data_IF_525819770897
#
_entry.id   IF_525819770897
#
_cell.length_a   1.000
_cell.length_b   1.000
_cell.length_c   1.000
_cell.angle_alpha   90.00
_cell.angle_beta   90.00
_cell.angle_gamma   90.00
#
_symmetry.space_group_name_H-M   'P 1'
#
loop_
_entity.id
_entity.type
_entity.pdbx_description
1 polymer ?
#
# COMPACT_ATOMS: atom_id res chain seq x y z
N UNK A 1 -21.06 14.96 -17.52
CA UNK A 1 -20.64 14.48 -17.26
C UNK A 1 -19.36 14.53 -16.39
N UNK A 2 -19.35 14.84 -16.37
CA UNK A 2 -18.05 14.69 -16.10
C UNK A 2 -17.74 13.43 -15.88
N UNK A 3 -17.48 13.18 -15.99
CA UNK A 3 -16.69 11.91 -15.00
C UNK A 3 -15.76 12.45 -15.23
N UNK A 4 -15.78 11.93 -15.33
CA UNK A 4 -15.42 12.26 -14.22
C UNK A 4 -14.39 10.87 -14.30
N UNK A 5 -13.61 10.74 -15.14
CA UNK A 5 -12.78 10.27 -14.99
C UNK A 5 -11.26 10.74 -14.08
N UNK A 6 -11.52 12.03 -13.60
CA UNK A 6 -10.38 12.16 -12.68
C UNK A 6 -10.23 12.36 -11.00
N UNK A 7 -11.45 11.95 -10.95
CA UNK A 7 -12.29 11.30 -9.64
C UNK A 7 -12.01 9.99 -9.08
N UNK A 8 -10.98 10.18 -8.97
CA UNK A 8 -9.74 8.37 -8.51
C UNK A 8 -10.06 8.33 -7.32
N UNK A 9 -10.94 8.91 -6.12
CA UNK A 9 -11.48 7.88 -5.07
C UNK A 9 -12.61 7.36 -5.32
N UNK A 10 -13.42 7.32 -6.85
CA UNK A 10 -14.25 6.39 -6.70
C UNK A 10 -14.32 5.31 -6.46
N UNK A 11 -15.17 4.53 -5.76
CA UNK A 11 -15.79 3.06 -4.79
C UNK A 11 -14.84 2.26 -6.20
N UNK A 12 -15.71 2.10 -7.27
CA UNK A 12 -15.40 1.20 -8.13
C UNK A 12 -13.70 1.15 -8.74
N UNK A 13 -13.56 2.43 -9.06
CA UNK A 13 -11.94 2.31 -9.30
C UNK A 13 -10.61 1.50 -8.10
N UNK A 14 -11.35 2.13 -6.78
CA UNK A 14 -10.83 1.78 -5.58
C UNK A 14 -10.40 -0.08 -5.39
N UNK A 15 -11.58 -0.73 -5.83
CA UNK A 15 -11.94 -1.72 -5.64
C UNK A 15 -11.25 -2.59 -6.77
N UNK A 16 -11.56 -2.08 -8.23
CA UNK A 16 -10.64 -2.98 -9.03
C UNK A 16 -9.16 -2.81 -9.12
N UNK A 17 -8.56 -1.78 -8.13
CA UNK A 17 -6.97 -1.26 -8.22
C UNK A 17 -6.82 -2.64 -6.84
N UNK A 18 -7.81 -2.80 -5.97
CA UNK A 18 -7.30 -3.96 -4.70
C UNK A 18 -7.42 -4.91 -5.58
N UNK A 19 -8.49 -5.50 -6.29
CA UNK A 19 -8.20 -6.95 -7.38
C UNK A 19 -6.83 -7.11 -7.86
N UNK A 20 -6.36 -6.23 -8.23
CA UNK A 20 -5.09 -6.30 -9.05
C UNK A 20 -4.24 -6.57 -8.34
N UNK A 21 -3.90 -5.23 -7.11
CA UNK A 21 -2.88 -5.51 -6.46
C UNK A 21 -3.13 -6.85 -5.62
N UNK A 22 -4.16 -7.71 -5.29
CA UNK A 22 -4.07 -9.20 -4.61
C UNK A 22 -3.97 -9.80 -5.69
N UNK A 23 -4.16 -9.26 -6.87
CA UNK A 23 -3.74 -10.70 -8.06
C UNK A 23 -2.42 -11.03 -7.98
N UNK A 24 -1.63 -9.35 -8.00
CA UNK A 24 -0.20 -9.07 -8.19
C UNK A 24 0.62 -9.86 -7.18
N UNK A 25 0.13 -9.74 -5.74
CA UNK A 25 1.33 -9.97 -4.82
C UNK A 25 1.01 -10.96 -4.54
N UNK A 26 -0.50 -11.93 -4.50
CA UNK A 26 0.09 -13.24 -3.89
C UNK A 26 -0.94 -14.51 -4.99
N UNK A 27 -1.30 -13.89 -6.43
CA UNK A 27 -2.63 -14.80 -7.00
C UNK A 27 -3.55 -15.07 -6.11
N UNK A 28 -4.03 -14.22 -4.98
CA UNK A 28 -5.69 -14.44 -4.28
C UNK A 28 -5.15 -15.12 -3.20
N UNK A 29 -4.01 -15.39 -2.83
CA UNK A 29 -3.69 -15.92 -1.56
C UNK A 29 -4.08 -15.53 -0.22
N UNK A 30 -4.48 -15.26 0.45
CA UNK A 30 -4.58 -14.59 2.01
C UNK A 30 -3.15 -15.10 2.85
N UNK A 31 -3.24 -16.48 2.61
CA UNK A 31 -2.28 -17.16 3.58
C UNK A 31 -0.85 -17.35 3.27
N UNK A 32 -0.72 -16.09 2.18
CA UNK A 32 0.24 -16.53 1.46
C UNK A 32 1.80 -16.00 2.75
N UNK A 33 2.92 -16.24 2.73
CA UNK A 33 3.63 -15.80 3.98
C UNK A 33 5.17 -15.57 2.84
N UNK A 34 5.59 -14.40 2.31
CA UNK A 34 6.52 -14.12 1.46
C UNK A 34 8.04 -14.64 2.36
N UNK A 35 9.08 -14.83 1.19
CA UNK A 35 10.14 -14.69 1.85
C UNK A 35 10.57 -13.91 2.75
N UNK A 36 11.11 -13.82 3.29
CA UNK A 36 12.20 -12.81 4.54
C UNK A 36 13.03 -11.82 3.47
N UNK A 37 13.71 -10.99 4.03
CA UNK A 37 14.01 -9.58 3.15
C UNK A 37 14.42 -8.76 4.61
N UNK A 38 15.81 -8.29 4.07
CA UNK A 38 16.75 -7.65 4.52
C UNK A 38 16.73 -6.28 4.14
N UNK A 39 16.06 -5.14 4.97
CA UNK A 39 15.77 -3.87 5.09
C UNK A 39 16.83 -2.97 5.41
N UNK A 40 17.05 -1.75 4.99
CA UNK A 40 17.90 -0.87 5.75
C UNK A 40 16.77 0.03 6.48
N UNK A 41 16.56 0.25 7.72
CA UNK A 41 15.71 1.19 8.37
C UNK A 41 15.85 2.61 8.48
N UNK A 42 15.10 3.40 7.62
CA UNK A 42 15.75 4.88 7.57
C UNK A 42 15.87 5.94 8.61
N UNK A 43 15.52 5.24 9.64
CA UNK A 43 15.06 5.76 10.98
C UNK A 43 16.43 6.03 11.28
N UNK A 44 16.76 4.63 11.99
CA UNK A 44 18.26 4.12 12.21
C UNK A 44 19.42 3.66 11.25
N UNK A 45 19.23 3.75 10.12
CA UNK A 45 20.42 2.96 9.38
C UNK A 45 20.85 1.67 9.54
N UNK A 46 19.90 0.97 10.50
CA UNK A 46 20.22 -0.47 11.12
C UNK A 46 19.30 -1.57 10.18
N UNK A 47 20.08 -2.40 9.48
CA UNK A 47 19.57 -3.54 8.84
C UNK A 47 18.59 -4.46 9.50
N UNK A 48 17.38 -4.94 9.12
CA UNK A 48 16.22 -5.33 9.86
C UNK A 48 15.33 -6.47 8.86
N UNK A 49 15.49 -7.46 9.47
CA UNK A 49 14.44 -8.61 8.56
C UNK A 49 13.08 -8.16 8.70
N UNK A 50 12.22 -8.36 7.63
CA UNK A 50 11.01 -7.89 7.38
C UNK A 50 10.43 -9.39 6.50
N UNK A 51 9.03 -9.16 6.47
CA UNK A 51 8.16 -10.84 5.94
C UNK A 51 7.09 -9.94 5.10
N UNK A 52 6.37 -10.21 4.07
CA UNK A 52 5.34 -9.76 3.90
C UNK A 52 4.17 -11.13 4.03
N UNK A 53 3.30 -10.47 4.33
CA UNK A 53 2.35 -11.31 4.99
C UNK A 53 0.97 -11.06 4.12
N UNK A 54 0.17 -12.49 3.57
CA UNK A 54 -1.12 -12.56 3.15
C UNK A 54 -0.80 -12.09 1.92
N UNK A 55 -2.45 -11.67 1.22
CA UNK A 55 -2.79 -11.30 0.07
C UNK A 55 -2.16 -10.48 -0.68
N UNK A 56 -2.07 -9.48 0.32
CA UNK A 56 -1.63 -8.11 -0.18
C UNK A 56 -0.28 -7.62 -0.02
N UNK A 57 0.80 -8.76 0.50
CA UNK A 57 2.09 -8.52 1.03
C UNK A 57 2.45 -7.80 1.89
N UNK A 58 1.37 -7.04 2.82
CA UNK A 58 1.98 -6.36 3.64
C UNK A 58 3.01 -6.61 4.73
N UNK A 59 3.83 -6.23 4.87
CA UNK A 59 5.03 -6.05 5.52
C UNK A 59 4.46 -6.36 7.27
N UNK A 60 5.50 -7.18 7.80
CA UNK A 60 4.84 -7.66 9.18
C UNK A 60 5.14 -6.74 10.33
N UNK A 61 6.33 -5.53 10.09
CA UNK A 61 6.87 -4.55 10.83
C UNK A 61 5.72 -3.65 10.57
N UNK A 62 4.85 -3.62 9.79
CA UNK A 62 3.80 -2.65 9.15
C UNK A 62 2.08 -3.06 9.90
N UNK A 63 2.32 -4.43 10.00
CA UNK A 63 0.21 -5.02 10.15
C UNK A 63 0.29 -3.89 11.54
N UNK A 64 0.60 -3.84 12.63
CA UNK A 64 0.12 -3.36 14.03
C UNK A 64 -0.26 -1.83 14.01
N UNK A 65 0.49 -0.96 13.05
CA UNK A 65 0.43 0.43 12.97
C UNK A 65 -0.57 0.56 12.09
N UNK A 66 -0.50 -0.39 10.89
CA UNK A 66 -1.52 0.10 9.48
C UNK A 66 -2.95 -0.54 9.97
N UNK A 67 -3.18 -1.51 10.81
CA UNK A 67 -4.63 -1.71 11.57
C UNK A 67 -5.13 -0.92 12.55
N UNK A 68 -4.23 -0.58 13.35
CA UNK A 68 -4.47 0.71 14.06
C UNK A 68 -5.05 1.84 13.68
N UNK A 69 -4.12 2.11 12.54
CA UNK A 69 -4.32 3.22 11.60
C UNK A 69 -6.04 2.85 10.75
N UNK A 70 -5.97 1.67 10.64
CA UNK A 70 -7.65 1.69 10.10
C UNK A 70 -9.03 1.74 11.14
N UNK A 71 -8.24 1.50 12.19
CA UNK A 71 -9.72 1.24 13.18
C UNK A 71 -9.63 0.27 13.46
N UNK A 72 -8.84 -0.91 13.24
CA UNK A 72 -8.89 -2.05 13.50
C UNK A 72 -7.68 -2.66 14.13
N UNK A 73 -7.46 -2.14 14.80
CA UNK A 73 -6.32 -2.41 16.02
C UNK A 73 -6.24 -3.74 16.87
N UNK A 74 -5.55 -4.56 16.68
CA UNK A 74 -5.41 -5.79 17.40
C UNK A 74 -5.75 -7.08 16.45
N UNK A 75 -6.22 -6.04 15.22
CA UNK A 75 -6.94 -7.32 14.17
C UNK A 75 -5.72 -8.58 14.01
N UNK A 76 -5.84 -9.57 13.82
CA UNK A 76 -5.34 -10.81 13.36
C UNK A 76 -4.85 -10.56 11.82
N UNK A 77 -3.94 -10.86 11.47
CA UNK A 77 -3.29 -10.56 9.90
C UNK A 77 -4.12 -11.45 8.76
N UNK A 78 -4.33 -12.98 10.00
CA UNK A 78 -4.85 -14.02 9.06
C UNK A 78 -5.73 -13.74 8.74
N UNK A 79 -7.06 -12.59 8.93
CA UNK A 79 -8.25 -12.78 8.94
C UNK A 79 -8.36 -12.02 7.19
N UNK A 80 -8.89 -12.34 6.70
CA UNK A 80 -8.87 -12.00 5.10
C UNK A 80 -10.17 -10.61 5.48
N UNK A 81 -11.17 -10.54 6.22
CA UNK A 81 -11.80 -9.61 6.06
C UNK A 81 -10.75 -7.95 6.94
N UNK A 82 -9.71 -8.78 7.77
CA UNK A 82 -8.89 -7.20 8.13
C UNK A 82 -8.23 -7.18 7.13
N UNK A 83 -7.31 -8.22 6.36
CA UNK A 83 -6.70 -7.62 5.55
C UNK A 83 -6.93 -6.78 4.55
N UNK A 84 -7.83 -7.21 3.70
CA UNK A 84 -8.80 -5.83 2.66
C UNK A 84 -9.27 -4.48 3.21
N UNK A 85 -9.61 -4.51 4.58
CA UNK A 85 -9.37 -3.26 4.81
C UNK A 85 -8.68 -2.68 5.25
N UNK A 86 -7.04 -2.99 6.06
CA UNK A 86 -6.26 -2.44 6.21
C UNK A 86 -5.72 -2.16 5.06
N UNK A 87 -5.60 -3.06 3.68
CA UNK A 87 -4.66 -2.65 2.80
C UNK A 87 -5.65 -1.34 1.76
N UNK A 88 -6.98 -1.42 1.83
CA UNK A 88 -8.13 -0.38 1.10
C UNK A 88 -7.81 0.73 2.14
N UNK A 89 -7.67 0.77 3.39
CA UNK A 89 -7.72 1.96 4.14
C UNK A 89 -5.71 2.59 3.24
N UNK A 90 -4.38 1.92 3.53
CA UNK A 90 -3.62 2.14 3.25
C UNK A 90 -3.46 3.09 1.58
N UNK A 91 -4.19 1.79 0.81
CA UNK A 91 -4.55 2.05 -0.86
C UNK A 91 -4.78 3.68 -0.67
N UNK A 92 -5.79 3.83 -0.04
CA UNK A 92 -6.70 4.76 -0.06
C UNK A 92 -5.79 6.50 0.78
N UNK A 93 -5.58 6.39 1.32
CA UNK A 93 -4.41 7.20 2.18
C UNK A 93 -3.38 7.51 1.17
N UNK A 94 -2.60 5.94 -0.14
CA UNK A 94 -1.33 6.88 -0.68
C UNK A 94 -2.41 7.82 -1.92
N UNK A 95 -3.15 7.30 -2.33
CA UNK A 95 -3.89 8.02 -3.58
C UNK A 95 -4.14 9.12 -2.94
N UNK A 96 -4.64 9.62 -2.16
CA UNK A 96 -4.96 11.09 -1.13
C UNK A 96 -3.60 11.66 -1.36
N UNK A 97 -2.80 11.04 -1.00
CA UNK A 97 -1.51 11.62 -0.67
C UNK A 97 -0.63 12.04 -2.28
N UNK A 98 -0.53 10.77 -3.09
CA UNK A 98 0.34 11.32 -3.98
C UNK A 98 -0.49 11.75 -5.30
N UNK A 99 -1.84 11.12 -5.34
CA UNK A 99 -2.78 11.31 -6.16
C UNK A 99 -2.77 10.97 -7.87
N UNK A 100 -2.03 9.23 -7.81
CA UNK A 100 -1.64 8.67 -9.02
C UNK A 100 -1.88 7.24 -8.37
N UNK A 101 -1.98 6.62 -9.32
CA UNK A 101 -2.02 5.15 -9.26
C UNK A 101 -0.94 4.35 -9.27
N UNK A 102 0.18 5.23 -10.32
CA UNK A 102 1.23 4.73 -10.46
C UNK A 102 2.11 5.42 -9.06
N UNK A 103 1.87 5.69 -8.11
CA UNK A 103 2.91 6.24 -6.89
C UNK A 103 2.12 5.99 -6.04
N UNK A 104 0.61 5.32 -6.20
CA UNK A 104 0.48 4.46 -5.18
C UNK A 104 1.10 2.95 -5.17
N UNK A 105 1.39 2.42 -6.82
CA UNK A 105 1.77 0.87 -6.60
C UNK A 105 3.07 1.12 -5.90
N UNK A 106 4.10 2.10 -6.47
CA UNK A 106 5.17 2.41 -6.14
C UNK A 106 5.29 2.53 -4.70
N UNK A 107 4.73 3.47 -3.99
CA UNK A 107 4.31 3.25 -2.37
C UNK A 107 4.40 2.27 -2.12
N UNK A 108 3.52 1.04 -2.36
CA UNK A 108 2.95 -0.22 -2.19
C UNK A 108 4.62 -0.98 -2.14
N UNK A 109 5.00 -1.02 -2.81
CA UNK A 109 6.10 -2.15 -3.47
C UNK A 109 7.32 -1.56 -3.19
N UNK A 110 7.89 -0.44 -2.93
CA UNK A 110 9.02 -0.08 -2.57
C UNK A 110 8.85 1.53 -1.06
N UNK A 111 7.99 1.72 -1.11
CA UNK A 111 7.88 2.40 -0.03
C UNK A 111 7.33 3.93 -0.63
N UNK A 112 6.77 4.71 0.50
CA UNK A 112 6.19 6.03 0.50
C UNK A 112 7.12 6.95 0.11
N UNK A 113 8.52 6.79 0.86
CA UNK A 113 9.52 7.98 0.43
C UNK A 113 10.19 7.95 -0.94
N UNK A 114 10.06 6.24 -1.65
CA UNK A 114 10.80 5.96 -2.95
C UNK A 114 9.41 6.88 -3.93
N UNK A 115 8.26 6.48 -3.74
CA UNK A 115 6.79 7.34 -4.22
C UNK A 115 7.51 8.88 -3.98
N UNK A 116 7.34 9.26 -2.99
CA UNK A 116 7.19 10.44 -3.21
C UNK A 116 8.90 11.30 -3.75
N UNK A 117 10.09 10.99 -3.84
CA UNK A 117 10.80 10.70 -4.82
C UNK A 117 10.89 10.77 -6.19
N UNK A 118 10.23 9.57 -6.41
CA UNK A 118 9.76 9.71 -8.22
C UNK A 118 9.23 10.57 -8.47
N UNK A 119 7.93 10.73 -7.61
CA UNK A 119 6.93 12.26 -8.24
C UNK A 119 8.04 13.25 -8.09
N UNK A 120 8.36 13.66 -7.36
CA UNK A 120 9.74 15.40 -7.00
C UNK A 120 9.65 15.04 -7.70
N UNK A 121 11.05 14.46 -8.56
CA UNK A 121 11.85 14.38 -9.72
C UNK A 121 11.45 14.52 -10.80
N UNK A 122 9.59 13.77 -10.98
CA UNK A 122 9.44 14.41 -12.12
C UNK A 122 9.28 12.49 -13.08
N UNK A 123 9.53 11.90 -12.62
CA UNK A 123 9.22 10.34 -13.27
C UNK A 123 8.18 10.21 -13.06
N UNK A 124 7.39 9.94 -12.00
CA UNK A 124 5.92 10.20 -11.98
C UNK A 124 5.27 11.39 -11.88
N UNK A 125 4.04 11.90 -12.61
CA UNK A 125 3.16 12.57 -13.00
C UNK A 125 2.56 12.89 -12.11
N UNK A 126 2.00 13.81 -10.91
CA UNK A 126 0.78 13.82 -10.16
C UNK A 126 1.07 15.53 -9.23
N UNK A 127 -0.18 15.92 -8.97
CA UNK A 127 -0.42 17.34 -9.01
C UNK A 127 0.22 17.44 -6.64
N UNK A 128 0.12 16.29 -6.30
CA UNK A 128 0.56 16.39 -4.92
C UNK A 128 1.82 16.11 -4.48
N UNK A 129 2.48 15.87 -5.25
CA UNK A 129 3.79 15.49 -5.11
C UNK A 129 4.77 15.93 -3.76
N UNK A 130 4.40 17.42 -3.31
CA UNK A 130 5.35 17.86 -2.19
C UNK A 130 4.37 18.47 -1.05
N UNK A 131 2.94 17.67 -0.67
CA UNK A 131 2.71 17.71 0.16
C UNK A 131 2.71 16.45 1.20
#
# INVERSE_FOLDING_TARGET
MENDMTNDTNPALIDMYMKALLQRESTGNYEAVHEPSIITDVNTGKKIRVQALGGYGILDINWDQWSKEAGLEGADWHDPKAQDAVAKFKVQEYFDRFGSWEAVSVAWFAGANKAKELVNNGTIDYSKADS
#
